data_IF_890484326730
#
_entry.id   IF_890484326730
#
_cell.length_a   1.000
_cell.length_b   1.000
_cell.length_c   1.000
_cell.angle_alpha   90.00
_cell.angle_beta   90.00
_cell.angle_gamma   90.00
#
_symmetry.space_group_name_H-M   'P 1'
#
loop_
_entity.id
_entity.type
_entity.pdbx_description
1 polymer ?
#
# COMPACT_ATOMS: atom_id res chain seq x y z
N UNK A 1 43.96 4.90 36.44
CA UNK A 1 44.49 5.16 37.51
C UNK A 1 43.68 6.32 38.39
N UNK A 2 42.96 6.28 39.41
CA UNK A 2 41.73 7.06 39.58
C UNK A 2 40.85 7.45 38.20
N UNK A 3 39.78 7.84 38.57
CA UNK A 3 38.74 7.61 39.69
C UNK A 3 37.19 7.81 40.00
N UNK A 4 36.94 7.83 41.18
CA UNK A 4 35.02 7.31 40.70
C UNK A 4 34.52 8.46 41.66
N UNK A 5 33.21 8.20 41.24
CA UNK A 5 31.56 8.03 41.78
C UNK A 5 31.09 9.26 42.06
N UNK A 6 30.25 9.74 41.59
CA UNK A 6 28.94 10.60 42.13
C UNK A 6 28.04 10.46 41.09
N UNK A 7 26.63 9.87 41.83
CA UNK A 7 26.17 9.68 42.96
C UNK A 7 25.43 11.36 43.46
N UNK A 8 24.43 11.31 43.63
CA UNK A 8 23.08 10.73 43.45
C UNK A 8 21.50 12.01 43.73
N UNK A 9 19.94 11.53 43.43
CA UNK A 9 19.19 11.99 43.70
C UNK A 9 18.92 13.24 44.26
N UNK A 10 17.56 13.56 43.47
CA UNK A 10 16.57 14.42 44.18
C UNK A 10 14.81 13.76 43.68
N UNK A 11 14.13 13.88 44.22
CA UNK A 11 12.53 13.65 44.11
C UNK A 11 11.72 14.71 44.56
N UNK A 12 10.44 15.13 43.64
CA UNK A 12 9.40 15.41 44.14
C UNK A 12 8.95 16.60 45.40
N UNK A 13 8.07 17.73 44.99
CA UNK A 13 7.20 18.33 45.13
C UNK A 13 6.22 19.41 44.99
N UNK A 14 5.14 19.57 44.75
CA UNK A 14 4.33 20.12 45.15
C UNK A 14 4.55 21.72 45.81
N UNK A 15 3.68 22.43 45.72
CA UNK A 15 2.32 23.35 45.53
C UNK A 15 2.74 24.52 44.49
N UNK A 16 1.03 24.71 44.00
CA UNK A 16 -0.41 24.42 43.60
C UNK A 16 -1.33 25.19 43.90
N UNK A 17 -2.19 25.69 43.39
CA UNK A 17 -2.92 26.83 43.34
C UNK A 17 -4.11 27.16 42.61
N UNK A 18 -5.03 27.70 42.81
CA UNK A 18 -6.66 27.27 42.70
C UNK A 18 -7.47 28.41 41.48
N UNK A 19 -8.70 27.79 40.83
CA UNK A 19 -9.41 28.11 40.25
C UNK A 19 -10.38 29.62 41.06
N UNK A 20 -10.66 30.51 39.90
CA UNK A 20 -11.73 31.02 40.32
C UNK A 20 -13.28 30.88 38.82
N UNK A 21 -14.01 30.99 39.07
CA UNK A 21 -15.36 30.81 38.13
C UNK A 21 -15.90 31.61 38.09
N UNK A 22 -16.71 31.75 37.46
CA UNK A 22 -17.72 33.38 36.76
C UNK A 22 -19.09 33.24 36.16
N UNK A 23 -20.28 33.12 36.23
CA UNK A 23 -21.43 32.05 36.07
C UNK A 23 -22.32 33.46 35.93
N UNK A 24 -23.19 34.17 34.65
CA UNK A 24 -24.01 34.53 34.92
C UNK A 24 -25.03 34.93 33.33
N UNK A 25 -26.19 34.58 33.03
CA UNK A 25 -26.98 34.63 31.33
C UNK A 25 -28.11 35.69 31.24
N UNK A 26 -28.72 35.52 30.40
CA UNK A 26 -29.72 36.58 30.62
C UNK A 26 -30.62 36.18 28.61
N UNK A 27 -31.64 36.06 29.09
CA UNK A 27 -32.25 36.00 27.41
C UNK A 27 -32.62 37.09 26.90
N UNK A 28 -32.85 36.87 25.33
CA UNK A 28 -34.44 37.40 24.56
C UNK A 28 -33.54 36.98 22.96
N UNK A 29 -34.45 36.42 22.37
CA UNK A 29 -35.14 36.68 20.73
C UNK A 29 -35.34 37.73 20.49
N UNK A 30 -35.62 38.17 18.98
CA UNK A 30 -36.25 37.36 17.57
C UNK A 30 -35.53 37.90 16.55
N UNK A 31 -35.48 37.88 15.71
CA UNK A 31 -35.16 37.78 14.11
C UNK A 31 -35.66 36.39 12.73
N UNK A 32 -36.56 37.40 12.23
CA UNK A 32 -37.32 36.50 11.01
C UNK A 32 -35.97 35.88 9.69
N UNK A 33 -35.98 35.41 9.05
CA UNK A 33 -35.09 34.78 7.71
C UNK A 33 -35.95 33.47 7.31
N UNK A 34 -36.47 33.57 6.08
CA UNK A 34 -36.35 32.43 5.40
C UNK A 34 -35.14 32.58 4.43
N UNK A 35 -34.97 30.93 4.38
CA UNK A 35 -35.10 30.30 3.04
C UNK A 35 -34.91 29.03 3.05
N UNK A 36 -36.00 28.04 2.24
CA UNK A 36 -35.55 26.69 2.09
C UNK A 36 -35.06 26.31 0.85
N UNK A 37 -33.78 25.78 1.80
CA UNK A 37 -32.86 24.34 0.88
C UNK A 37 -33.60 23.38 0.41
N UNK A 38 -34.00 23.64 -0.80
CA UNK A 38 -34.34 22.21 -1.68
C UNK A 38 -32.91 21.40 -1.39
N UNK A 39 -33.56 20.25 -1.15
CA UNK A 39 -32.86 18.82 -1.22
C UNK A 39 -32.18 18.28 -2.33
N UNK A 40 -31.62 18.62 -3.16
CA UNK A 40 -31.38 17.81 -4.76
C UNK A 40 -30.20 17.03 -4.41
N UNK A 41 -30.76 15.54 -4.31
CA UNK A 41 -30.35 14.15 -3.80
C UNK A 41 -29.59 13.84 -5.57
N UNK A 42 -28.27 14.60 -5.41
CA UNK A 42 -27.76 13.90 -6.27
C UNK A 42 -27.38 12.65 -6.23
N UNK A 43 -27.37 11.39 -6.83
CA UNK A 43 -27.07 10.24 -6.62
C UNK A 43 -25.50 10.54 -6.79
N UNK A 44 -24.83 9.46 -5.83
CA UNK A 44 -23.34 9.64 -5.72
C UNK A 44 -23.14 8.01 -6.42
N UNK A 45 -23.52 8.31 -8.25
CA UNK A 45 -23.08 7.14 -8.79
C UNK A 45 -21.59 7.40 -8.71
N UNK A 46 -20.51 6.20 -9.24
CA UNK A 46 -19.10 6.12 -9.20
C UNK A 46 -18.93 7.29 -9.99
N UNK A 47 -18.36 8.87 -10.06
CA UNK A 47 -17.56 9.47 -10.64
C UNK A 47 -16.40 8.99 -11.63
N UNK A 48 -16.90 8.52 -12.30
CA UNK A 48 -16.14 8.20 -14.05
C UNK A 48 -15.42 9.67 -14.51
N UNK A 49 -14.72 10.17 -13.85
CA UNK A 49 -14.23 11.15 -14.37
C UNK A 49 -13.89 10.75 -16.20
N UNK A 50 -13.93 12.28 -16.91
CA UNK A 50 -13.77 12.26 -18.01
C UNK A 50 -12.27 11.90 -18.77
N UNK A 51 -11.82 11.24 -19.19
CA UNK A 51 -10.48 10.86 -19.79
C UNK A 51 -10.00 11.83 -20.45
N UNK A 52 -11.09 12.43 -21.07
CA UNK A 52 -9.99 13.62 -22.20
C UNK A 52 -10.33 15.04 -21.34
N UNK A 53 -10.78 15.13 -19.92
CA UNK A 53 -10.85 16.13 -19.08
C UNK A 53 -9.26 16.28 -18.31
N UNK A 54 -9.17 15.11 -17.95
CA UNK A 54 -7.92 14.63 -17.06
C UNK A 54 -6.94 14.74 -18.24
N UNK A 55 -6.59 14.17 -19.45
CA UNK A 55 -5.06 13.99 -20.38
C UNK A 55 -5.25 15.46 -20.75
N UNK A 56 -6.30 16.30 -20.90
CA UNK A 56 -6.70 18.06 -21.34
C UNK A 56 -6.15 18.82 -19.97
N UNK A 57 -6.33 18.23 -19.30
CA UNK A 57 -5.73 19.22 -17.67
C UNK A 57 -3.89 18.19 -17.24
N UNK A 58 -3.90 17.69 -18.22
CA UNK A 58 -2.27 17.04 -18.04
C UNK A 58 -1.44 18.07 -18.78
N UNK A 59 -1.77 18.38 -20.64
CA UNK A 59 -1.05 19.04 -21.54
C UNK A 59 -1.46 20.63 -20.75
N UNK A 60 -2.17 20.69 -20.30
CA UNK A 60 -2.12 22.53 -20.13
C UNK A 60 -1.17 22.68 -19.14
N UNK A 61 -1.10 22.29 -17.90
CA UNK A 61 -0.49 22.03 -17.21
C UNK A 61 1.57 21.82 -17.18
N UNK A 62 1.41 20.49 -17.95
CA UNK A 62 3.08 20.40 -18.97
C UNK A 62 3.13 22.00 -19.71
N UNK A 63 2.41 22.34 -20.40
CA UNK A 63 2.87 23.36 -21.74
C UNK A 63 2.56 24.77 -20.45
N UNK A 64 2.24 24.96 -19.86
CA UNK A 64 1.95 26.09 -18.67
C UNK A 64 3.39 26.64 -17.71
N UNK A 65 3.83 24.95 -17.54
CA UNK A 65 5.13 24.74 -16.93
C UNK A 65 6.34 24.84 -17.81
N UNK A 66 6.42 24.01 -18.87
CA UNK A 66 7.37 23.94 -20.00
C UNK A 66 7.30 25.42 -20.61
N UNK A 67 6.80 26.48 -21.11
CA UNK A 67 6.86 28.24 -21.52
C UNK A 67 7.23 28.77 -19.72
N UNK A 68 7.20 28.41 -18.90
CA UNK A 68 7.44 29.34 -17.89
C UNK A 68 9.00 28.88 -17.58
N UNK A 69 9.54 27.59 -17.62
CA UNK A 69 11.19 27.16 -17.22
C UNK A 69 11.82 27.32 -19.06
N UNK A 70 11.35 27.65 -20.04
CA UNK A 70 11.76 27.67 -21.02
C UNK A 70 12.38 29.19 -21.61
N UNK A 71 12.49 30.10 -20.19
CA UNK A 71 13.36 31.12 -19.96
C UNK A 71 13.59 32.45 -21.09
N UNK A 72 12.98 33.25 -22.03
CA UNK A 72 13.05 34.09 -23.21
C UNK A 72 14.87 35.03 -23.21
N UNK A 73 15.38 34.89 -24.44
CA UNK A 73 16.49 34.73 -24.50
C UNK A 73 17.47 35.34 -24.22
N UNK A 74 17.34 35.80 -22.79
CA UNK A 74 18.66 36.75 -21.81
C UNK A 74 18.66 35.80 -20.34
N UNK A 75 19.47 35.36 -20.06
CA UNK A 75 20.70 34.68 -19.65
C UNK A 75 20.43 32.69 -19.73
N UNK A 76 21.80 32.04 -19.01
CA UNK A 76 22.26 30.60 -18.71
C UNK A 76 20.76 30.47 -18.07
N UNK A 77 19.65 29.33 -18.78
CA UNK A 77 19.10 29.07 -17.74
C UNK A 77 19.46 27.31 -16.83
N UNK A 78 18.92 27.86 -15.53
CA UNK A 78 19.71 26.56 -14.16
C UNK A 78 19.20 25.01 -14.44
N UNK A 79 20.13 24.23 -14.39
CA UNK A 79 20.11 22.73 -14.87
C UNK A 79 18.37 22.57 -14.26
N UNK A 80 17.72 22.79 -13.02
CA UNK A 80 16.27 22.69 -12.44
C UNK A 80 15.64 23.00 -13.80
N UNK A 81 15.88 23.99 -13.97
CA UNK A 81 14.37 24.85 -15.43
C UNK A 81 14.67 23.88 -16.23
N UNK A 82 15.49 23.47 -17.02
CA UNK A 82 16.03 22.75 -18.44
C UNK A 82 15.59 21.27 -18.30
N UNK A 83 15.96 20.62 -16.92
CA UNK A 83 15.09 19.68 -16.71
C UNK A 83 13.96 19.44 -16.37
N UNK A 84 13.07 20.23 -16.02
CA UNK A 84 11.55 20.57 -16.12
C UNK A 84 11.01 20.82 -17.43
N UNK A 85 11.67 21.31 -18.01
CA UNK A 85 11.23 21.65 -19.35
C UNK A 85 11.04 20.26 -20.20
N UNK A 86 12.46 19.16 -20.32
CA UNK A 86 12.61 18.13 -20.93
C UNK A 86 11.32 17.21 -19.93
N UNK A 87 11.26 17.40 -19.16
CA UNK A 87 10.24 16.50 -17.98
C UNK A 87 9.07 16.63 -19.04
N UNK A 88 8.39 17.59 -18.90
CA UNK A 88 7.24 18.21 -18.88
C UNK A 88 6.97 17.95 -20.36
N UNK A 89 7.88 18.23 -21.50
CA UNK A 89 7.65 17.80 -22.77
C UNK A 89 7.16 16.11 -22.35
N UNK A 90 8.53 15.19 -22.46
CA UNK A 90 8.42 13.94 -22.24
C UNK A 90 7.03 13.29 -21.54
N UNK A 91 6.20 13.93 -20.69
CA UNK A 91 5.15 13.84 -19.98
C UNK A 91 3.99 14.18 -20.98
N UNK A 92 4.00 15.19 -22.38
CA UNK A 92 3.32 15.32 -23.04
C UNK A 92 3.43 13.85 -24.11
N UNK A 93 4.41 13.45 -24.21
CA UNK A 93 4.85 12.44 -25.54
C UNK A 93 4.23 11.21 -24.96
N UNK A 94 4.50 10.88 -23.55
CA UNK A 94 4.09 9.99 -23.22
C UNK A 94 2.34 10.31 -22.81
N UNK A 95 1.59 10.80 -23.02
CA UNK A 95 0.08 11.44 -22.72
C UNK A 95 -0.38 10.90 -23.95
N UNK A 96 0.04 11.80 -25.32
CA UNK A 96 -0.35 11.59 -26.37
C UNK A 96 -0.27 9.92 -26.61
N UNK A 97 0.54 8.94 -26.79
CA UNK A 97 0.44 7.25 -26.86
C UNK A 97 -0.17 7.28 -25.43
N UNK A 98 -0.68 7.45 -24.32
CA UNK A 98 -1.62 7.01 -23.62
C UNK A 98 -2.92 7.28 -23.55
N UNK A 99 -3.31 8.58 -24.10
CA UNK A 99 -4.67 8.69 -24.03
C UNK A 99 -5.83 7.80 -24.97
N UNK A 100 -5.53 7.88 -26.46
CA UNK A 100 -6.09 6.61 -27.10
C UNK A 100 -5.93 5.31 -26.59
N UNK A 101 -4.95 5.02 -26.07
CA UNK A 101 -4.68 3.49 -25.27
C UNK A 101 -5.47 3.55 -23.97
N UNK A 102 -5.95 4.29 -23.43
CA UNK A 102 -6.67 3.89 -22.12
C UNK A 102 -8.10 4.37 -22.52
N UNK A 103 -8.11 5.42 -23.25
CA UNK A 103 -9.26 5.60 -24.18
C UNK A 103 -10.23 4.13 -24.71
N UNK A 104 -9.49 3.50 -25.31
CA UNK A 104 -9.70 2.04 -25.62
C UNK A 104 -10.12 1.06 -24.30
N UNK A 105 -9.43 0.89 -23.70
CA UNK A 105 -9.26 -0.05 -22.49
C UNK A 105 -11.19 0.54 -21.94
N UNK A 106 -10.88 1.94 -21.49
CA UNK A 106 -11.96 2.43 -20.62
C UNK A 106 -13.37 1.76 -21.57
N UNK A 107 -13.42 1.82 -22.99
CA UNK A 107 -14.62 1.81 -23.51
C UNK A 107 -14.76 0.02 -23.72
N UNK A 108 -14.56 -1.09 -23.29
CA UNK A 108 -13.95 -2.52 -23.81
C UNK A 108 -13.56 -3.04 -21.76
N UNK A 109 -12.47 -2.73 -20.99
CA UNK A 109 -12.63 -3.62 -19.83
C UNK A 109 -13.96 -3.77 -18.93
N UNK A 110 -15.21 -3.82 -19.12
CA UNK A 110 -16.62 -4.14 -18.16
C UNK A 110 -17.19 -5.16 -19.07
N UNK A 111 -16.39 -5.61 -20.35
CA UNK A 111 -16.31 -6.87 -20.46
C UNK A 111 -16.08 -8.07 -19.74
N UNK A 112 -15.18 -7.33 -19.28
CA UNK A 112 -14.43 -8.51 -18.13
C UNK A 112 -14.37 -8.66 -16.36
N UNK A 113 -15.58 -7.59 -16.08
CA UNK A 113 -16.10 -7.61 -15.03
C UNK A 113 -16.82 -8.91 -14.44
N UNK A 114 -16.74 -9.81 -13.14
CA UNK A 114 -17.22 -11.14 -12.90
C UNK A 114 -18.81 -10.39 -12.20
N UNK A 115 -19.08 -9.06 -11.67
CA UNK A 115 -20.30 -9.10 -11.52
C UNK A 115 -21.09 -7.28 -11.87
N UNK A 116 -21.54 -7.28 -12.99
CA UNK A 116 -22.53 -5.68 -13.08
C UNK A 116 -22.10 -4.65 -12.07
N UNK A 117 -22.53 -5.15 -10.90
CA UNK A 117 -22.95 -4.37 -9.72
C UNK A 117 -21.62 -4.34 -8.73
N UNK A 118 -20.28 -4.69 -9.01
CA UNK A 118 -18.88 -5.08 -8.53
C UNK A 118 -18.15 -4.92 -9.61
N UNK A 119 -17.80 -3.91 -10.19
CA UNK A 119 -17.15 -3.76 -11.48
C UNK A 119 -15.33 -3.54 -11.15
N UNK A 120 -14.72 -5.10 -11.09
CA UNK A 120 -13.48 -5.49 -10.55
C UNK A 120 -12.86 -6.33 -11.75
N UNK A 121 -11.67 -5.95 -12.20
CA UNK A 121 -11.00 -6.66 -13.02
C UNK A 121 -9.46 -5.59 -13.03
N UNK A 122 -8.59 -6.47 -13.96
CA UNK A 122 -7.20 -6.06 -13.90
C UNK A 122 -6.87 -5.31 -15.22
N UNK A 123 -7.70 -4.78 -16.37
CA UNK A 123 -7.84 -3.68 -17.07
C UNK A 123 -8.27 -2.82 -16.65
N UNK A 124 -9.46 -2.49 -15.59
CA UNK A 124 -9.98 -1.35 -15.04
C UNK A 124 -8.74 -1.06 -13.55
N UNK A 125 -8.13 -1.82 -12.92
CA UNK A 125 -6.67 -1.83 -12.63
C UNK A 125 -5.37 -0.93 -12.83
N UNK A 126 -5.19 -1.52 -13.90
CA UNK A 126 -4.24 -0.99 -14.81
C UNK A 126 -4.78 0.47 -15.03
N UNK A 127 -5.55 1.27 -15.55
CA UNK A 127 -6.31 2.20 -16.09
C UNK A 127 -6.33 3.11 -14.70
N UNK A 128 -6.55 2.31 -13.64
CA UNK A 128 -7.13 3.21 -12.44
C UNK A 128 -5.30 3.64 -12.04
N UNK A 129 -4.32 2.73 -12.25
CA UNK A 129 -3.35 3.04 -11.87
C UNK A 129 -2.41 4.25 -12.45
N UNK A 130 -3.05 4.34 -13.93
CA UNK A 130 -2.51 5.26 -14.93
C UNK A 130 -3.28 6.42 -14.51
N UNK A 131 -4.36 6.95 -14.37
CA UNK A 131 -5.01 7.99 -13.85
C UNK A 131 -4.69 8.04 -12.56
N UNK A 132 -4.05 7.94 -11.57
CA UNK A 132 -3.52 8.19 -10.15
C UNK A 132 -2.30 8.43 -10.18
N UNK A 133 -1.65 8.20 -11.46
CA UNK A 133 -0.48 8.69 -11.76
C UNK A 133 -0.20 9.96 -12.47
N UNK A 134 -0.88 10.02 -13.85
CA UNK A 134 -1.63 11.57 -14.10
C UNK A 134 -2.22 12.42 -13.10
N UNK A 135 -3.34 11.94 -12.34
CA UNK A 135 -3.86 13.07 -11.41
C UNK A 135 -2.76 13.38 -10.38
N UNK A 136 -1.92 12.59 -9.99
CA UNK A 136 -0.21 13.34 -9.42
C UNK A 136 0.56 14.32 -10.33
N UNK A 137 0.99 14.05 -11.26
CA UNK A 137 1.44 14.77 -12.05
C UNK A 137 0.61 16.33 -12.16
N UNK A 138 -0.74 16.29 -12.71
CA UNK A 138 -1.54 17.48 -12.65
C UNK A 138 -1.61 17.88 -11.44
N UNK A 139 -1.75 17.74 -9.78
CA UNK A 139 -1.45 18.45 -8.52
C UNK A 139 -0.21 19.02 -8.92
N UNK A 140 1.38 17.93 -9.01
CA UNK A 140 2.13 18.11 -8.91
C UNK A 140 2.65 19.39 -9.77
N UNK A 141 2.32 19.76 -10.87
CA UNK A 141 2.56 20.83 -11.81
C UNK A 141 1.75 21.93 -11.55
N UNK A 142 0.51 21.60 -11.01
CA UNK A 142 -0.29 23.10 -10.17
C UNK A 142 0.67 23.81 -9.14
N UNK A 143 0.51 22.58 -8.64
CA UNK A 143 1.33 23.22 -7.27
C UNK A 143 2.80 23.96 -7.53
N UNK A 144 3.64 23.40 -8.74
CA UNK A 144 4.82 24.16 -9.41
C UNK A 144 4.27 25.65 -9.74
N UNK A 145 3.09 25.78 -11.04
CA UNK A 145 2.26 26.78 -11.48
C UNK A 145 2.84 27.73 -10.29
N UNK A 146 1.92 27.75 -9.35
CA UNK A 146 1.39 28.66 -8.00
C UNK A 146 2.75 29.10 -7.22
N UNK A 147 3.48 27.76 -7.46
CA UNK A 147 4.97 28.21 -6.35
C UNK A 147 6.71 28.70 -6.34
N UNK A 148 6.34 28.26 -8.54
CA UNK A 148 8.14 28.90 -9.14
C UNK A 148 8.30 30.12 -8.86
N UNK A 149 7.13 31.32 -8.39
CA UNK A 149 7.90 32.71 -8.33
C UNK A 149 8.33 32.82 -6.50
N UNK A 150 8.39 31.72 -5.96
CA UNK A 150 8.57 32.03 -4.66
C UNK A 150 10.33 31.86 -4.17
N UNK A 151 10.69 32.72 -2.93
CA UNK A 151 12.09 32.64 -2.62
C UNK A 151 12.22 31.11 -2.44
N UNK A 152 11.19 30.41 -1.53
CA UNK A 152 11.63 29.20 -1.20
C UNK A 152 11.03 28.18 -2.11
N UNK A 153 11.10 28.30 -3.28
CA UNK A 153 10.98 27.53 -4.13
C UNK A 153 11.80 26.03 -4.76
N UNK A 154 12.39 25.34 -4.31
CA UNK A 154 13.26 24.05 -4.43
C UNK A 154 13.16 23.29 -5.71
N UNK A 155 13.89 24.21 -6.52
CA UNK A 155 13.45 23.87 -8.17
C UNK A 155 13.77 22.30 -8.12
N UNK A 156 14.89 22.26 -8.18
CA UNK A 156 15.91 20.80 -8.38
C UNK A 156 14.92 19.77 -7.69
N UNK A 157 14.29 19.71 -6.45
CA UNK A 157 13.45 19.01 -5.65
C UNK A 157 12.50 18.70 -6.73
N UNK A 158 11.39 19.41 -7.10
CA UNK A 158 9.94 19.42 -7.69
C UNK A 158 10.65 18.79 -9.55
N UNK A 159 11.51 19.13 -9.97
CA UNK A 159 12.05 18.40 -11.43
C UNK A 159 11.91 17.16 -10.89
N UNK A 160 12.84 16.54 -9.71
CA UNK A 160 12.85 15.22 -9.47
C UNK A 160 12.32 14.46 -8.98
N UNK A 161 10.80 15.06 -8.58
CA UNK A 161 9.59 14.61 -8.46
C UNK A 161 8.67 14.29 -9.68
N UNK A 162 8.77 15.40 -10.64
CA UNK A 162 8.05 14.89 -11.95
C UNK A 162 9.17 13.86 -12.91
N UNK A 163 10.22 14.44 -12.58
CA UNK A 163 11.17 13.13 -13.12
C UNK A 163 10.77 11.64 -12.73
N UNK A 164 10.68 11.37 -11.36
CA UNK A 164 9.97 10.52 -11.27
C UNK A 164 8.74 9.76 -11.10
N UNK A 165 7.58 10.72 -11.61
CA UNK A 165 6.76 10.29 -11.76
C UNK A 165 6.57 10.26 -13.16
N UNK A 166 7.37 10.93 -14.93
CA UNK A 166 7.87 10.69 -15.94
C UNK A 166 7.97 9.06 -16.38
N UNK A 167 8.75 8.82 -15.54
CA UNK A 167 9.79 7.71 -15.55
C UNK A 167 8.46 6.66 -15.35
N UNK A 168 7.52 6.80 -14.06
CA UNK A 168 6.39 5.68 -13.37
C UNK A 168 5.81 5.66 -14.80
N UNK A 169 5.26 6.83 -15.11
CA UNK A 169 4.48 7.11 -16.40
C UNK A 169 4.68 6.09 -17.69
N UNK A 170 5.98 6.52 -18.00
CA UNK A 170 6.90 5.35 -19.10
C UNK A 170 6.72 4.13 -19.15
N UNK A 171 7.00 3.25 -17.68
CA UNK A 171 6.54 2.13 -17.32
C UNK A 171 5.41 1.29 -17.42
N UNK A 172 4.09 2.64 -17.35
CA UNK A 172 2.60 2.23 -16.81
C UNK A 172 2.05 1.98 -18.60
N UNK A 173 2.75 2.82 -19.37
CA UNK A 173 2.59 3.18 -20.91
C UNK A 173 3.01 1.92 -21.62
N UNK A 174 4.53 1.36 -21.15
CA UNK A 174 4.83 -0.03 -21.45
C UNK A 174 4.30 -1.50 -20.86
N UNK A 175 3.29 -1.19 -19.73
CA UNK A 175 2.78 -2.44 -19.40
C UNK A 175 0.91 -1.96 -19.49
N UNK A 176 0.44 -1.30 -20.58
CA UNK A 176 -0.50 -0.75 -21.00
C UNK A 176 -0.38 -1.57 -22.49
N UNK A 177 0.62 -1.43 -22.99
CA UNK A 177 1.03 -2.02 -24.39
C UNK A 177 0.92 -3.33 -24.10
N UNK A 178 1.98 -4.23 -23.39
CA UNK A 178 1.49 -5.44 -22.58
C UNK A 178 0.17 -5.92 -22.69
N UNK A 179 -0.41 -5.38 -21.61
CA UNK A 179 -1.75 -5.51 -21.93
C UNK A 179 -2.62 -5.66 -23.23
N UNK A 180 -2.44 -4.55 -23.87
CA UNK A 180 -3.43 -4.30 -25.10
C UNK A 180 -2.85 -5.98 -26.21
N UNK A 181 -1.53 -6.00 -26.14
CA UNK A 181 -1.07 -7.57 -26.46
C UNK A 181 -1.63 -8.48 -26.16
N UNK A 182 -1.90 -8.99 -24.96
CA UNK A 182 -2.79 -9.95 -23.86
C UNK A 182 -4.13 -9.99 -24.09
N UNK A 183 -4.96 -8.71 -24.59
CA UNK A 183 -6.11 -8.60 -25.13
C UNK A 183 -6.48 -8.88 -26.28
N UNK A 184 -5.56 -8.33 -27.35
CA UNK A 184 -5.73 -8.98 -29.03
C UNK A 184 -5.77 -10.37 -28.92
N UNK A 185 -4.23 -10.96 -28.08
CA UNK A 185 -3.73 -12.56 -28.37
C UNK A 185 -4.88 -13.59 -27.47
N UNK A 186 -5.84 -13.25 -27.13
CA UNK A 186 -6.72 -13.95 -26.39
C UNK A 186 -8.29 -13.59 -27.17
N UNK A 187 -9.28 -15.05 -27.62
CA UNK A 187 -10.92 -14.80 -28.03
C UNK A 187 -11.54 -13.72 -27.07
N UNK A 188 -12.42 -13.12 -27.27
CA UNK A 188 -13.41 -12.45 -26.97
C UNK A 188 -13.80 -12.82 -25.57
N UNK A 189 -13.68 -11.93 -24.55
CA UNK A 189 -14.40 -12.28 -22.95
C UNK A 189 -13.24 -13.04 -22.53
N UNK A 190 -12.25 -13.96 -23.06
CA UNK A 190 -11.50 -14.33 -22.12
C UNK A 190 -10.18 -13.85 -21.66
N UNK A 191 -9.82 -14.19 -19.97
CA UNK A 191 -8.98 -13.42 -19.41
C UNK A 191 -7.93 -14.60 -19.68
N UNK A 192 -7.95 -15.72 -19.79
CA UNK A 192 -6.95 -16.48 -20.09
C UNK A 192 -6.75 -17.42 -21.30
N UNK A 193 -5.47 -17.65 -21.64
CA UNK A 193 -4.85 -17.94 -23.03
C UNK A 193 -6.08 -19.74 -23.05
N UNK A 194 -6.32 -20.03 -24.33
CA UNK A 194 -6.66 -21.68 -24.27
C UNK A 194 -5.71 -22.97 -24.40
N UNK A 195 -4.18 -22.16 -25.01
CA UNK A 195 -3.37 -23.28 -25.27
C UNK A 195 -2.38 -23.13 -24.06
N UNK A 196 -1.82 -24.55 -23.80
CA UNK A 196 -0.17 -24.79 -23.07
C UNK A 196 0.72 -24.35 -22.91
N UNK A 197 0.95 -23.04 -24.60
CA UNK A 197 1.91 -22.25 -24.76
C UNK A 197 2.00 -21.26 -23.80
N UNK A 198 1.73 -21.48 -22.45
CA UNK A 198 1.83 -20.81 -21.57
C UNK A 198 2.77 -19.34 -21.32
N UNK A 199 1.66 -18.35 -21.18
CA UNK A 199 1.87 -17.06 -20.74
C UNK A 199 3.12 -16.33 -21.38
N UNK A 200 2.89 -16.77 -22.85
CA UNK A 200 3.93 -16.55 -24.01
C UNK A 200 5.52 -16.23 -23.21
N UNK A 201 6.58 -17.00 -24.05
CA UNK A 201 7.76 -16.70 -23.10
C UNK A 201 8.85 -15.59 -22.77
N UNK A 202 7.96 -14.45 -24.24
CA UNK A 202 8.44 -12.82 -24.53
C UNK A 202 7.65 -12.30 -23.21
N UNK A 203 6.46 -12.42 -23.24
CA UNK A 203 5.47 -11.53 -22.16
C UNK A 203 5.98 -11.45 -20.88
N UNK A 204 7.04 -12.47 -20.09
CA UNK A 204 7.18 -12.77 -18.72
C UNK A 204 8.44 -11.99 -19.11
N UNK A 205 9.34 -12.88 -19.74
CA UNK A 205 10.82 -11.60 -20.57
C UNK A 205 11.00 -10.20 -20.49
N UNK A 206 9.54 -10.10 -21.14
CA UNK A 206 9.37 -8.18 -22.10
C UNK A 206 9.07 -7.65 -20.16
N UNK A 207 7.95 -8.28 -19.75
CA UNK A 207 7.94 -8.26 -18.21
C UNK A 207 8.71 -8.26 -16.69
N UNK A 208 9.97 -8.96 -17.26
CA UNK A 208 10.45 -9.26 -15.96
C UNK A 208 11.64 -8.13 -16.72
N UNK A 209 12.21 -7.87 -17.84
CA UNK A 209 13.13 -6.63 -18.22
C UNK A 209 12.89 -5.23 -18.27
N UNK A 210 11.36 -4.68 -17.61
CA UNK A 210 10.36 -3.62 -17.35
C UNK A 210 11.62 -3.05 -15.80
N UNK A 211 11.63 -1.45 -15.91
CA UNK A 211 12.28 -0.97 -14.84
C UNK A 211 11.38 -0.46 -13.64
N UNK A 212 11.50 -1.51 -12.85
CA UNK A 212 10.56 -1.51 -11.40
C UNK A 212 10.83 -0.33 -10.71
N UNK A 213 11.96 0.14 -10.35
CA UNK A 213 13.19 0.68 -9.07
C UNK A 213 11.90 2.24 -9.35
N UNK A 214 11.50 2.67 -10.03
CA UNK A 214 10.91 3.74 -10.35
C UNK A 214 9.54 3.85 -9.68
N UNK A 215 8.78 2.59 -9.36
CA UNK A 215 7.67 2.25 -8.42
C UNK A 215 8.08 2.54 -6.85
N UNK A 216 9.35 2.32 -6.33
CA UNK A 216 9.68 2.17 -5.23
C UNK A 216 10.56 3.03 -4.32
N UNK A 217 10.80 3.94 -5.19
CA UNK A 217 11.78 5.70 -5.11
C UNK A 217 10.64 6.63 -4.68
N UNK A 218 10.47 7.75 -5.64
CA UNK A 218 9.53 8.66 -4.75
C UNK A 218 7.95 8.16 -5.01
N UNK A 219 7.99 7.27 -5.73
CA UNK A 219 6.40 7.07 -6.41
C UNK A 219 5.94 6.12 -5.84
N UNK A 220 6.52 5.61 -4.18
CA UNK A 220 5.71 4.63 -3.73
C UNK A 220 4.59 4.55 -2.74
N UNK A 221 3.88 3.83 -3.63
CA UNK A 221 2.04 3.83 -2.78
C UNK A 221 1.55 5.08 -3.25
N UNK A 222 2.02 5.47 -4.85
CA UNK A 222 1.21 6.71 -5.34
C UNK A 222 -0.21 6.35 -5.54
N UNK A 223 -0.43 4.84 -5.88
CA UNK A 223 -1.84 4.79 -6.49
C UNK A 223 -2.95 4.15 -5.36
N UNK A 224 -2.18 4.33 -4.14
CA UNK A 224 -3.39 4.12 -2.51
C UNK A 224 -3.24 5.02 -2.17
N UNK A 225 -4.19 4.91 -0.79
CA UNK A 225 -4.45 6.26 0.10
C UNK A 225 -3.20 6.59 0.95
N UNK A 226 -3.01 8.09 1.31
CA UNK A 226 -1.88 7.84 1.84
C UNK A 226 -1.66 7.36 3.18
N UNK A 227 -2.51 6.71 3.87
CA UNK A 227 -2.14 6.19 5.27
C UNK A 227 -1.82 4.67 4.75
N UNK A 228 -1.58 3.83 3.83
CA UNK A 228 -0.59 2.74 3.75
C UNK A 228 0.56 2.50 3.53
N UNK A 229 1.29 3.69 3.16
CA UNK A 229 2.41 4.79 2.50
C UNK A 229 3.76 4.12 3.42
N UNK A 230 3.39 4.68 4.86
CA UNK A 230 4.22 4.91 5.86
C UNK A 230 4.53 2.49 6.07
N UNK A 231 3.57 1.92 5.79
CA UNK A 231 3.72 0.20 5.60
C UNK A 231 4.44 -0.07 4.64
N UNK A 232 3.81 0.28 3.12
CA UNK A 232 5.16 0.18 1.83
C UNK A 232 6.48 0.90 2.04
N UNK A 233 6.48 2.45 2.61
CA UNK A 233 8.02 2.18 3.00
C UNK A 233 8.93 1.60 3.77
N UNK A 234 8.53 0.89 5.13
CA UNK A 234 8.67 0.19 5.55
C UNK A 234 8.95 -1.38 4.94
N UNK A 235 8.19 -1.84 4.33
CA UNK A 235 8.69 -3.27 3.95
C UNK A 235 9.23 -2.71 2.57
N UNK A 236 9.42 -1.98 1.74
CA UNK A 236 10.96 -1.49 0.76
C UNK A 236 11.95 -0.83 1.32
N UNK A 237 11.89 -0.46 2.63
CA UNK A 237 13.21 -0.13 3.38
C UNK A 237 13.82 -1.42 3.98
N UNK A 238 13.00 -1.98 4.46
CA UNK A 238 13.74 -3.34 4.85
C UNK A 238 13.95 -4.21 4.26
N UNK A 239 13.15 -4.09 2.57
CA UNK A 239 13.64 -5.57 1.58
C UNK A 239 15.18 -4.77 0.78
N UNK A 240 15.37 -3.83 0.93
CA UNK A 240 16.76 -3.48 0.50
C UNK A 240 17.85 -3.24 1.11
N UNK A 241 17.70 -2.93 2.48
CA UNK A 241 18.72 -3.32 3.39
C UNK A 241 19.11 -4.30 3.91
N UNK A 242 18.13 -5.88 4.19
CA UNK A 242 18.07 -6.72 3.63
C UNK A 242 19.29 -7.70 2.57
N UNK A 243 18.29 -6.96 1.68
CA UNK A 243 19.06 -7.76 -0.01
C UNK A 243 20.85 -7.66 -0.08
N UNK A 244 20.66 -5.76 0.39
CA UNK A 244 22.31 -5.32 0.78
C UNK A 244 23.24 -6.36 1.15
N UNK A 245 22.59 -6.92 2.16
CA UNK A 245 23.43 -7.94 2.78
C UNK A 245 23.74 -9.64 2.70
N UNK A 246 22.35 -9.59 2.49
CA UNK A 246 22.36 -10.91 2.06
C UNK A 246 23.21 -11.78 0.90
N UNK A 247 23.62 -10.66 -0.32
CA UNK A 247 24.46 -11.19 -0.78
C UNK A 247 25.71 -11.32 -0.77
N UNK A 248 26.36 -10.18 0.52
CA UNK A 248 27.59 -10.55 1.20
C UNK A 248 28.28 -11.63 1.47
N UNK A 249 26.59 -12.50 2.27
CA UNK A 249 27.21 -13.74 2.83
C UNK A 249 26.90 -14.66 1.86
N UNK A 250 26.17 -14.75 1.05
CA UNK A 250 26.36 -15.48 -0.17
C UNK A 250 27.72 -16.02 -0.73
N UNK A 251 28.07 -14.80 -1.22
CA UNK A 251 29.91 -14.74 -1.71
C UNK A 251 31.00 -14.41 -0.84
N UNK A 252 30.84 -14.81 0.31
CA UNK A 252 32.07 -14.47 1.32
C UNK A 252 31.27 -15.51 2.62
N UNK A 253 32.75 -15.90 3.51
CA UNK A 253 32.70 -16.77 4.36
C UNK A 253 32.10 -17.92 4.60
N UNK A 254 32.56 -18.89 3.92
CA UNK A 254 32.55 -20.47 4.48
C UNK A 254 33.86 -20.23 5.28
N UNK A 255 33.88 -20.01 6.73
CA UNK A 255 34.24 -20.22 7.69
C UNK A 255 33.83 -20.92 8.69
N UNK A 256 34.88 -22.00 9.63
CA UNK A 256 34.43 -22.82 10.09
C UNK A 256 33.96 -22.10 11.49
N UNK A 257 32.74 -22.59 12.07
CA UNK A 257 32.43 -21.84 13.51
C UNK A 257 30.82 -20.85 13.70
N UNK A 258 30.16 -22.12 13.07
CA UNK A 258 28.89 -22.05 14.51
C UNK A 258 27.91 -20.41 14.72
N UNK A 259 28.21 -19.45 13.20
CA UNK A 259 26.73 -18.25 13.44
C UNK A 259 26.08 -18.71 12.59
N UNK A 260 24.80 -18.97 12.68
CA UNK A 260 23.59 -19.19 12.18
C UNK A 260 23.35 -18.14 11.11
N UNK A 261 22.76 -18.20 9.88
CA UNK A 261 22.07 -17.00 9.00
C UNK A 261 21.56 -16.19 9.40
N UNK A 262 20.95 -16.20 10.45
CA UNK A 262 19.73 -15.94 11.17
C UNK A 262 20.68 -14.31 11.90
N UNK A 263 21.57 -14.89 12.55
CA UNK A 263 22.38 -13.79 13.20
C UNK A 263 22.89 -12.20 12.65
N UNK A 264 22.92 -12.57 11.07
CA UNK A 264 23.24 -10.94 10.38
C UNK A 264 22.10 -10.27 10.34
N UNK A 265 20.56 -11.01 10.40
CA UNK A 265 19.35 -10.12 10.12
C UNK A 265 19.28 -8.91 11.23
N UNK A 266 19.94 -9.01 12.13
CA UNK A 266 19.38 -8.15 13.14
C UNK A 266 20.17 -6.48 12.88
N UNK A 267 21.74 -6.72 12.73
CA UNK A 267 23.06 -6.23 12.34
C UNK A 267 21.95 -5.10 10.88
N UNK A 268 21.67 -6.06 10.22
CA UNK A 268 21.09 -5.20 8.46
C UNK A 268 20.65 -4.07 8.35
N UNK A 269 19.06 -4.19 9.84
CA UNK A 269 18.58 -3.57 9.95
C UNK A 269 18.66 -1.69 10.14
N UNK A 270 20.21 -1.92 10.81
CA UNK A 270 21.35 -0.08 11.10
C UNK A 270 21.02 0.20 9.85
N UNK A 271 21.56 -0.28 8.56
CA UNK A 271 21.69 0.44 7.62
C UNK A 271 20.32 0.99 6.47
N UNK A 272 19.86 0.52 7.28
CA UNK A 272 18.14 1.51 6.73
C UNK A 272 18.02 2.83 6.30
N UNK A 273 18.77 3.49 7.42
CA UNK A 273 18.85 5.12 7.03
C UNK A 273 18.46 5.68 6.06
N UNK A 274 20.20 4.85 5.67
CA UNK A 274 20.11 5.64 3.97
C UNK A 274 19.05 5.69 3.23
N UNK A 275 18.18 4.40 2.90
CA UNK A 275 17.19 3.91 2.32
C UNK A 275 15.72 5.36 2.82
N UNK A 276 16.06 5.33 3.80
CA UNK A 276 14.66 6.07 4.34
C UNK A 276 14.67 7.57 3.97
N UNK A 277 16.13 7.97 4.17
CA UNK A 277 16.59 9.13 3.30
C UNK A 277 16.23 9.62 2.17
N UNK A 278 16.93 8.71 1.40
CA UNK A 278 17.01 8.79 0.14
C UNK A 278 15.65 8.07 -0.85
N UNK A 279 14.99 8.68 -1.76
CA UNK A 279 14.45 7.44 -2.38
C UNK A 279 14.90 7.37 -3.55
N UNK A 280 15.48 7.77 -4.16
CA UNK A 280 16.39 7.22 -5.68
C UNK A 280 17.00 6.42 -5.39
N UNK A 281 18.46 6.66 -4.36
CA UNK A 281 19.29 5.34 -3.84
C UNK A 281 18.17 4.16 -3.49
N UNK A 282 17.35 3.97 -2.37
CA UNK A 282 15.98 3.18 -2.50
C UNK A 282 15.40 2.55 -3.94
N UNK A 283 14.62 3.19 -4.30
CA UNK A 283 14.72 3.44 -6.08
C UNK A 283 15.36 2.05 -6.83
N UNK A 284 16.42 2.53 -7.12
CA UNK A 284 17.71 1.92 -7.82
C UNK A 284 18.60 0.45 -7.33
N UNK A 285 18.17 0.67 -6.23
CA UNK A 285 18.58 -0.69 -4.89
C UNK A 285 17.78 -1.74 -5.11
N UNK A 286 16.55 -1.20 -5.08
CA UNK A 286 15.45 -2.15 -5.14
C UNK A 286 15.47 -2.66 -6.44
N UNK A 287 15.67 -2.37 -7.24
CA UNK A 287 15.67 -3.05 -9.06
C UNK A 287 17.04 -3.91 -9.02
N UNK A 288 17.87 -3.31 -8.75
CA UNK A 288 19.11 -3.88 -8.52
C UNK A 288 19.31 -5.04 -7.41
N UNK A 289 18.56 -5.32 -6.93
CA UNK A 289 18.09 -6.25 -5.85
C UNK A 289 17.31 -7.09 -6.75
N UNK A 290 15.94 -6.74 -7.22
CA UNK A 290 14.92 -7.69 -7.28
C UNK A 290 15.00 -8.07 -8.92
N UNK A 291 15.83 -7.68 -9.29
CA UNK A 291 16.67 -8.39 -10.84
C UNK A 291 17.08 -9.32 -10.55
N UNK A 292 17.62 -9.75 -9.67
CA UNK A 292 18.97 -11.19 -9.00
C UNK A 292 18.81 -11.46 -7.86
N UNK A 293 17.35 -11.91 -7.75
CA UNK A 293 16.98 -12.31 -6.45
C UNK A 293 16.28 -14.26 -6.56
N UNK A 294 16.89 -15.07 -5.78
CA UNK A 294 16.44 -16.64 -5.69
C UNK A 294 15.11 -16.44 -4.93
N UNK A 295 14.68 -17.76 -4.68
CA UNK A 295 13.50 -17.98 -4.37
C UNK A 295 14.19 -18.13 -2.62
N UNK A 296 15.19 -18.62 -1.89
CA UNK A 296 15.32 -18.55 -0.77
C UNK A 296 15.75 -17.34 -0.27
N UNK A 297 15.86 -15.85 -0.62
CA UNK A 297 15.90 -14.39 -0.04
C UNK A 297 14.49 -14.54 0.08
N UNK A 298 13.67 -14.70 -0.59
CA UNK A 298 12.11 -14.40 -0.42
C UNK A 298 11.63 -15.03 0.68
N UNK A 299 12.04 -16.30 0.78
CA UNK A 299 11.76 -17.40 1.71
C UNK A 299 12.67 -16.40 3.20
N UNK A 300 13.84 -16.29 2.97
CA UNK A 300 14.24 -15.63 4.26
C UNK A 300 13.89 -14.36 4.67
N UNK A 301 13.44 -13.12 3.66
CA UNK A 301 12.81 -11.90 3.79
C UNK A 301 12.00 -12.28 4.92
N UNK A 302 10.62 -13.05 4.37
CA UNK A 302 9.45 -13.22 4.83
C UNK A 302 9.56 -13.40 6.24
N UNK A 303 10.47 -14.65 6.10
CA UNK A 303 10.49 -15.77 7.70
C UNK A 303 11.00 -14.28 8.79
N UNK A 304 11.78 -13.63 8.19
CA UNK A 304 12.05 -12.19 9.13
C UNK A 304 11.30 -11.52 9.38
N UNK A 305 10.07 -11.24 8.89
CA UNK A 305 9.00 -10.88 9.36
C UNK A 305 7.86 -11.28 10.23
N UNK A 306 8.05 -12.57 9.93
CA UNK A 306 7.48 -13.52 11.12
C UNK A 306 8.61 -13.49 12.42
N UNK A 307 9.78 -12.71 12.46
CA UNK A 307 10.05 -12.90 13.25
C UNK A 307 10.11 -11.07 14.17
N UNK A 308 9.92 -10.84 15.56
CA UNK A 308 9.79 -9.54 16.11
C UNK A 308 10.03 -8.23 15.35
N UNK A 309 11.63 -8.29 14.87
CA UNK A 309 11.91 -6.78 14.26
C UNK A 309 10.88 -5.97 13.61
N UNK A 310 10.86 -6.76 12.47
CA UNK A 310 10.16 -6.12 11.22
C UNK A 310 8.35 -5.77 11.68
N UNK A 311 7.81 -6.92 12.50
CA UNK A 311 6.70 -6.68 12.99
C UNK A 311 6.55 -5.27 13.91
N UNK A 312 7.42 -4.96 14.81
CA UNK A 312 7.38 -3.63 15.79
C UNK A 312 8.05 -2.47 15.35
N UNK A 313 8.58 -2.90 13.90
CA UNK A 313 8.69 -1.48 13.07
C UNK A 313 7.58 -1.34 12.53
N UNK A 314 6.55 -2.24 11.82
CA UNK A 314 5.39 -2.01 11.21
C UNK A 314 4.61 -1.25 12.09
N UNK A 315 4.25 -2.17 13.39
CA UNK A 315 3.56 -1.58 14.56
C UNK A 315 3.89 -0.11 14.72
N UNK A 316 5.23 0.27 14.79
CA UNK A 316 5.46 1.58 15.16
C UNK A 316 4.92 2.45 14.03
N UNK A 317 4.55 1.97 12.58
CA UNK A 317 4.47 3.14 11.60
C UNK A 317 2.79 2.85 10.77
N UNK A 318 1.91 1.84 11.61
CA UNK A 318 0.72 1.39 10.57
C UNK A 318 -0.13 1.69 12.08
N UNK A 319 -1.46 1.66 12.06
CA UNK A 319 -2.25 1.84 12.76
C UNK A 319 -2.83 0.56 13.78
N UNK A 320 -2.60 -0.11 15.15
CA UNK A 320 -2.67 -0.99 15.98
C UNK A 320 -3.88 -1.65 15.54
N UNK A 321 -4.17 -2.75 15.83
CA UNK A 321 -5.82 -3.17 15.88
C UNK A 321 -5.79 -3.82 17.31
N UNK A 322 -7.06 -3.53 18.02
CA UNK A 322 -7.58 -3.95 19.49
C UNK A 322 -7.82 -5.43 18.93
N UNK A 323 -8.23 -6.42 18.38
CA UNK A 323 -8.24 -7.81 17.92
C UNK A 323 -7.01 -8.34 17.16
N UNK A 324 -6.34 -9.02 17.43
CA UNK A 324 -5.57 -10.42 16.52
C UNK A 324 -5.37 -11.46 16.76
N UNK A 325 -6.08 -12.28 17.13
CA UNK A 325 -5.92 -13.66 16.94
C UNK A 325 -5.98 -14.95 16.59
N UNK A 326 -5.24 -15.99 16.52
CA UNK A 326 -5.07 -17.18 16.01
C UNK A 326 -5.89 -17.81 16.37
N UNK A 327 -7.18 -18.77 15.72
CA UNK A 327 -7.82 -19.27 15.88
C UNK A 327 -7.93 -20.65 15.01
N UNK A 328 -8.39 -21.45 15.48
CA UNK A 328 -8.19 -23.05 15.24
C UNK A 328 -9.84 -23.88 15.11
N UNK A 329 -10.73 -23.67 13.97
CA UNK A 329 -11.49 -24.67 14.25
C UNK A 329 -11.40 -26.29 13.99
N UNK A 330 -12.00 -26.70 14.84
CA UNK A 330 -11.58 -28.09 14.49
C UNK A 330 -12.27 -29.10 13.83
N UNK A 331 -11.88 -30.26 13.13
CA UNK A 331 -12.61 -30.88 11.68
C UNK A 331 -13.66 -31.66 12.10
N UNK A 332 -14.55 -30.98 12.33
CA UNK A 332 -16.09 -31.15 12.67
C UNK A 332 -17.10 -31.26 11.83
N UNK A 333 -17.82 -31.84 11.37
CA UNK A 333 -18.64 -31.97 10.43
C UNK A 333 -20.01 -31.23 10.76
N UNK A 334 -20.54 -30.22 9.99
CA UNK A 334 -21.78 -29.73 10.73
C UNK A 334 -22.99 -29.61 9.29
N UNK A 335 -23.94 -29.51 9.87
CA UNK A 335 -25.19 -28.80 9.40
C UNK A 335 -25.53 -27.42 8.84
N UNK A 336 -25.61 -27.33 8.03
CA UNK A 336 -26.05 -25.61 7.57
C UNK A 336 -27.59 -25.76 6.42
N UNK A 337 -28.59 -24.79 6.77
CA UNK A 337 -29.86 -24.87 6.03
C UNK A 337 -29.58 -24.80 4.58
N UNK A 338 -30.12 -25.14 3.52
CA UNK A 338 -30.43 -24.92 2.51
C UNK A 338 -30.56 -23.32 2.12
N UNK A 339 -29.74 -23.05 1.22
CA UNK A 339 -30.01 -21.24 0.58
C UNK A 339 -31.69 -21.31 -0.21
N UNK A 340 -31.80 -22.66 -1.06
CA UNK A 340 -33.09 -22.64 -1.37
C UNK A 340 -34.36 -23.06 -0.81
N UNK A 341 -34.20 -23.70 0.45
CA UNK A 341 -34.83 -24.27 1.56
C UNK A 341 -34.49 -24.12 2.80
N UNK A 342 -34.80 -23.61 3.71
CA UNK A 342 -34.22 -23.91 4.76
C UNK A 342 -34.95 -24.80 5.64
N UNK A 343 -35.88 -26.01 5.37
CA UNK A 343 -36.32 -26.75 6.38
C UNK A 343 -35.17 -27.61 5.88
N UNK A 344 -34.91 -27.85 4.78
CA UNK A 344 -33.75 -28.79 4.71
C UNK A 344 -32.21 -28.36 4.63
N UNK A 345 -31.09 -29.39 5.17
CA UNK A 345 -30.11 -29.00 5.94
C UNK A 345 -28.96 -29.97 4.67
N UNK A 346 -27.76 -29.35 4.87
CA UNK A 346 -26.58 -29.54 4.06
C UNK A 346 -25.61 -30.28 4.61
N UNK A 347 -25.19 -31.17 5.25
CA UNK A 347 -23.73 -31.47 5.95
C UNK A 347 -22.39 -30.99 5.73
N UNK A 348 -21.69 -30.14 5.72
CA UNK A 348 -19.99 -29.53 5.42
C UNK A 348 -19.79 -30.13 6.03
N UNK A 349 -18.89 -31.26 5.04
CA UNK A 349 -17.85 -32.22 5.62
C UNK A 349 -16.35 -31.76 6.19
N UNK A 350 -15.72 -32.11 6.93
CA UNK A 350 -14.28 -31.95 7.62
C UNK A 350 -13.55 -31.76 5.64
N UNK A 351 -12.67 -30.69 6.22
CA UNK A 351 -11.33 -30.76 4.69
C UNK A 351 -10.65 -31.71 4.67
N UNK A 352 -10.49 -32.43 3.80
CA UNK A 352 -10.01 -33.98 3.86
C UNK A 352 -8.91 -34.38 2.35
N UNK A 353 -9.03 -33.47 1.49
CA UNK A 353 -8.94 -34.08 0.07
C UNK A 353 -7.40 -34.32 -0.42
N UNK A 354 -5.88 -33.74 0.65
CA UNK A 354 -4.95 -33.51 0.63
C UNK A 354 -4.22 -34.46 1.76
N UNK A 355 -4.99 -34.08 3.03
CA UNK A 355 -3.80 -34.52 3.87
C UNK A 355 -5.09 -35.47 5.04
N UNK A 356 -6.19 -35.90 4.68
CA UNK A 356 -7.19 -36.31 5.61
C UNK A 356 -7.94 -35.17 6.24
N UNK A 357 -8.64 -35.21 7.76
CA UNK A 357 -8.96 -34.15 8.29
C UNK A 357 -8.42 -33.59 9.32
N UNK A 358 -8.22 -32.12 8.79
CA UNK A 358 -7.18 -31.36 9.58
C UNK A 358 -8.09 -30.00 9.64
N UNK A 359 -7.71 -29.44 11.64
CA UNK A 359 -8.46 -28.12 11.60
C UNK A 359 -8.01 -27.21 10.74
N UNK A 360 -9.01 -26.51 10.68
CA UNK A 360 -9.00 -24.95 9.82
C UNK A 360 -8.03 -23.64 10.59
N UNK A 361 -6.81 -23.46 10.24
CA UNK A 361 -6.26 -22.35 11.03
C UNK A 361 -6.78 -20.94 10.33
N UNK A 362 -7.08 -20.32 11.03
CA UNK A 362 -7.85 -18.75 11.17
C UNK A 362 -6.97 -18.29 11.83
N UNK A 363 -7.71 -16.43 11.38
CA UNK A 363 -6.88 -15.29 12.10
C UNK A 363 -7.92 -14.17 12.07
N UNK A 364 -8.68 -13.97 13.31
CA UNK A 364 -9.61 -12.91 13.46
C UNK A 364 -8.85 -11.67 13.59
N UNK A 365 -8.89 -10.53 12.57
CA UNK A 365 -8.62 -9.10 12.97
C UNK A 365 -9.61 -8.28 12.89
N UNK A 366 -9.37 -7.24 13.99
CA UNK A 366 -10.65 -6.45 13.94
C UNK A 366 -10.04 -5.14 14.56
N UNK A 367 -10.33 -4.03 14.26
CA UNK A 367 -9.81 -2.77 14.91
C UNK A 367 -10.26 -2.50 15.32
N UNK A 368 -11.53 -2.70 15.95
CA UNK A 368 -12.10 -2.16 17.33
C UNK A 368 -12.47 -3.83 18.08
N UNK A 369 -12.56 -3.87 19.56
CA UNK A 369 -13.23 -4.89 19.86
C UNK A 369 -14.76 -4.83 19.51
N UNK A 370 -15.42 -5.67 18.98
CA UNK A 370 -16.73 -5.77 19.05
C UNK A 370 -17.37 -6.73 19.94
N UNK A 371 -18.57 -6.95 19.71
CA UNK A 371 -19.65 -7.75 20.73
C UNK A 371 -19.81 -9.21 19.89
N UNK A 372 -19.61 -9.71 20.90
CA UNK A 372 -19.28 -11.65 19.90
C UNK A 372 -18.00 -11.90 19.80
N UNK A 373 -17.24 -10.91 19.66
CA UNK A 373 -15.24 -11.30 19.44
C UNK A 373 -14.78 -11.67 20.80
N UNK A 374 -15.26 -11.64 21.97
CA UNK A 374 -14.68 -11.98 23.37
C UNK A 374 -16.14 -12.82 24.00
N UNK A 375 -16.56 -13.56 23.40
CA UNK A 375 -17.58 -14.61 23.58
C UNK A 375 -16.20 -16.09 23.95
N UNK A 376 -17.03 -16.78 25.09
CA UNK A 376 -16.37 -17.99 25.36
C UNK A 376 -16.37 -18.86 24.33
N UNK A 377 -17.10 -19.29 23.58
CA UNK A 377 -17.00 -20.06 22.09
C UNK A 377 -15.59 -20.05 21.03
N UNK A 378 -15.67 -18.72 21.20
CA UNK A 378 -14.52 -17.88 20.03
C UNK A 378 -13.30 -17.88 21.04
N UNK A 379 -13.27 -17.61 22.33
CA UNK A 379 -11.90 -18.06 23.22
C UNK A 379 -11.52 -19.25 22.94
N UNK A 380 -12.66 -20.32 23.72
CA UNK A 380 -12.61 -21.71 23.16
C UNK A 380 -11.69 -22.65 21.98
N UNK A 381 -11.97 -21.96 20.83
CA UNK A 381 -11.09 -22.09 19.84
C UNK A 381 -9.77 -21.53 19.45
N UNK A 382 -9.17 -20.24 20.39
CA UNK A 382 -8.23 -19.60 19.88
C UNK A 382 -6.74 -19.98 20.39
N UNK A 383 -5.87 -19.64 19.76
CA UNK A 383 -4.38 -20.25 19.90
C UNK A 383 -3.83 -19.73 20.63
N UNK A 384 -2.71 -19.91 21.82
CA UNK A 384 -1.97 -19.53 22.49
C UNK A 384 -0.53 -18.42 21.89
N UNK A 385 -0.71 -18.63 20.30
CA UNK A 385 -0.10 -17.75 19.32
C UNK A 385 -0.84 -16.76 19.16
N UNK A 386 -1.74 -16.42 19.54
CA UNK A 386 -2.36 -14.94 19.23
C UNK A 386 -1.38 -13.81 20.68
N UNK A 387 -1.01 -13.27 20.18
CA UNK A 387 -0.53 -12.13 20.70
C UNK A 387 -1.13 -11.98 21.94
N UNK A 388 -0.99 -11.74 23.54
CA UNK A 388 -1.84 -11.11 24.43
C UNK A 388 -2.57 -9.58 24.45
N UNK A 389 -4.10 -10.42 24.54
CA UNK A 389 -4.93 -9.14 24.30
C UNK A 389 -4.30 -7.62 24.74
N UNK A 390 -3.97 -6.40 24.12
CA UNK A 390 -3.62 -5.28 24.78
C UNK A 390 -5.01 -4.97 25.30
N UNK A 391 -5.70 -5.40 26.74
CA UNK A 391 -5.77 -5.44 28.05
C UNK A 391 -5.41 -4.58 28.86
N UNK A 392 -5.93 -3.23 28.57
CA UNK A 392 -5.26 -2.08 29.33
C UNK A 392 -6.14 -2.55 30.85
N UNK A 393 -5.14 -3.20 31.25
CA UNK A 393 -5.75 -4.10 32.71
C UNK A 393 -6.09 -2.87 33.60
N UNK A 394 -7.93 -2.46 33.86
CA UNK A 394 -8.48 -2.01 34.19
C UNK A 394 -10.38 -1.13 34.31
N UNK A 395 -10.13 -1.03 33.01
CA UNK A 395 -11.24 -0.15 32.68
C UNK A 395 -12.37 -1.41 31.91
N UNK A 396 -13.87 -1.76 31.64
CA UNK A 396 -14.32 -2.34 30.87
C UNK A 396 -14.32 -1.44 29.74
N UNK A 397 -13.85 -2.71 28.71
CA UNK A 397 -13.19 -2.06 27.12
C UNK A 397 -14.54 -2.26 26.60
N UNK A 398 -14.92 -0.93 25.90
CA UNK A 398 -16.52 -0.65 25.67
C UNK A 398 -16.47 -1.12 24.06
N UNK A 399 -17.17 -2.17 23.73
CA UNK A 399 -17.43 -3.01 23.15
C UNK A 399 -17.78 -2.41 21.97
N UNK A 400 -17.71 -2.28 20.49
CA UNK A 400 -18.23 -1.72 19.45
C UNK A 400 -19.55 -2.36 19.01
N UNK A 401 -20.61 -2.06 18.36
CA UNK A 401 -21.92 -3.06 18.09
C UNK A 401 -21.25 -4.09 16.74
N UNK A 402 -21.56 -4.90 16.25
CA UNK A 402 -20.80 -5.53 15.25
C UNK A 402 -20.60 -4.99 13.80
N UNK A 403 -19.68 -5.23 12.94
CA UNK A 403 -19.57 -4.81 11.74
C UNK A 403 -20.55 -5.01 10.63
N UNK A 404 -20.66 -3.87 10.20
CA UNK A 404 -21.78 -4.05 8.92
C UNK A 404 -21.57 -4.71 7.77
N UNK A 405 -19.61 -5.24 7.87
CA UNK A 405 -19.12 -6.13 6.57
C UNK A 405 -18.14 -6.81 7.50
N UNK A 406 -18.37 -8.33 7.36
CA UNK A 406 -16.73 -9.31 7.30
C UNK A 406 -15.97 -9.60 6.36
N UNK A 407 -14.92 -9.00 5.84
CA UNK A 407 -14.10 -9.26 5.22
C UNK A 407 -13.27 -11.32 5.45
N UNK A 408 -13.56 -12.12 4.35
CA UNK A 408 -12.58 -13.23 4.66
C UNK A 408 -11.63 -13.28 3.51
N UNK A 409 -10.63 -13.11 4.28
CA UNK A 409 -9.45 -13.90 3.29
C UNK A 409 -9.06 -14.92 3.32
N UNK A 410 -8.79 -16.20 2.41
CA UNK A 410 -8.49 -16.89 1.73
C UNK A 410 -6.78 -17.61 2.15
N UNK A 411 -6.41 -17.66 2.72
CA UNK A 411 -4.17 -17.02 2.59
C UNK A 411 -3.91 -18.75 1.93
N UNK A 412 -4.04 -18.62 0.64
CA UNK A 412 -3.44 -20.25 0.40
C UNK A 412 -1.84 -20.37 0.65
N UNK A 413 -1.38 -21.94 0.98
CA UNK A 413 -0.35 -22.09 1.14
C UNK A 413 1.26 -21.53 1.30
N UNK A 414 1.64 -20.38 0.48
CA UNK A 414 2.65 -20.05 -0.52
C UNK A 414 3.66 -20.54 0.44
N UNK A 415 4.54 -20.85 -0.88
CA UNK A 415 5.96 -21.17 -0.84
C UNK A 415 6.93 -20.36 -0.43
N UNK A 416 6.58 -18.98 -0.07
CA UNK A 416 7.52 -17.84 0.15
C UNK A 416 7.12 -17.36 1.98
N UNK A 417 5.77 -17.45 2.33
CA UNK A 417 5.03 -16.98 3.39
C UNK A 417 4.41 -17.90 4.01
N UNK A 418 4.24 -18.60 5.73
CA UNK A 418 3.96 -19.26 5.70
C UNK A 418 2.33 -19.44 7.38
N UNK A 419 2.71 -18.43 7.53
CA UNK A 419 1.75 -17.70 8.78
C UNK A 419 1.11 -16.62 8.00
N UNK A 420 -0.26 -16.57 9.04
CA UNK A 420 -1.35 -15.54 8.53
C UNK A 420 -0.77 -14.12 9.77
N UNK A 421 0.72 -14.01 10.15
CA UNK A 421 1.20 -13.23 10.99
C UNK A 421 1.24 -11.99 10.39
N UNK A 422 1.50 -11.88 9.29
CA UNK A 422 2.04 -10.28 8.16
C UNK A 422 0.86 -9.95 7.90
N UNK A 423 -0.25 -10.42 8.25
CA UNK A 423 -1.68 -9.41 7.51
C UNK A 423 -1.79 -8.48 8.67
N UNK A 424 -1.35 -8.38 10.16
CA UNK A 424 -1.79 -7.33 11.04
C UNK A 424 -1.28 -5.57 10.68
N UNK A 425 -0.41 -6.05 9.71
CA UNK A 425 0.10 -4.38 9.06
C UNK A 425 -0.65 -4.18 7.97
N UNK A 426 -1.28 -4.88 7.34
CA UNK A 426 -1.82 -4.73 6.04
C UNK A 426 -3.39 -4.86 6.23
N UNK A 427 -4.35 -4.42 7.23
CA UNK A 427 -5.40 -4.07 7.72
C UNK A 427 -5.75 -2.72 8.27
#
# INVERSE_FOLDING_TARGET
MMSKRSQENVHAKIVGAKMASGKKGGNRSPGKGLNGRLSSKQKEGPILMDTKSVFAALYSVCEENAAFFSGGPTGPQGDAAVRMVDTMRRIQDHASSLEPVVTGFAAIYHHFDFDPHIPANGYRSLVKVVRCCILHIIHKGRYITTNRRSIFFRASHNAGEMEAYCSALCQLRALLYLAQRLLHDNSHGNLFFHEESGLSQSFVREYSSMHKGCFYGRCLGFQFTPAIRPCLQTIAIGLVAFGENYKRHHSGIVVEGGIAPYGVAASSFFTSGKYAIDPELRGAEFERITQNLDVHFWKAFWNITETEVLSRLASMTSTQVKVNRAISVPPVPFDLPLVADPHLNVTIEAPSAHTGPGPVQMRLISYELREGQDSEALLSLSRSEGGAISLSLGMKSKRSPPSRWLLVHYHGGGFVAQTSKSHESRT
#
